data_IF_875808151916
#
_entry.id   IF_875808151916
#
_cell.length_a   1.000
_cell.length_b   1.000
_cell.length_c   1.000
_cell.angle_alpha   90.00
_cell.angle_beta   90.00
_cell.angle_gamma   90.00
#
_symmetry.space_group_name_H-M   'P 1'
#
loop_
_entity.id
_entity.type
_entity.pdbx_description
1 polymer ?
#
# COMPACT_ATOMS: atom_id res chain seq x y z
N UNK A 1 -31.76 41.17 57.87
CA UNK A 1 -32.57 41.87 56.22
C UNK A 1 -32.03 43.03 55.67
N UNK A 2 -31.34 42.85 55.30
CA UNK A 2 -30.90 44.05 54.15
C UNK A 2 -30.85 43.48 52.61
N UNK A 3 -31.38 44.23 51.82
CA UNK A 3 -31.51 43.77 50.30
C UNK A 3 -30.69 44.69 49.74
N UNK A 4 -29.87 43.71 49.12
CA UNK A 4 -28.77 44.63 48.12
C UNK A 4 -29.11 44.12 46.62
N UNK A 5 -28.80 45.06 46.11
CA UNK A 5 -29.29 45.24 44.86
C UNK A 5 -28.33 44.69 43.35
N UNK A 6 -29.05 43.72 42.40
CA UNK A 6 -28.50 43.29 41.46
C UNK A 6 -27.55 44.19 40.67
N UNK A 7 -26.51 43.57 40.60
CA UNK A 7 -26.15 44.34 39.16
C UNK A 7 -25.48 43.22 38.30
N UNK A 8 -26.29 43.05 37.14
CA UNK A 8 -26.00 42.57 36.46
C UNK A 8 -24.66 42.58 35.25
N UNK A 9 -23.49 42.03 35.29
CA UNK A 9 -22.64 42.63 34.69
C UNK A 9 -23.13 41.87 33.44
N UNK A 10 -23.65 42.48 32.62
CA UNK A 10 -23.49 42.20 30.52
C UNK A 10 -22.21 42.60 30.19
N UNK A 11 -21.43 41.84 30.71
CA UNK A 11 -20.19 41.71 29.79
C UNK A 11 -20.31 41.68 28.03
N UNK A 12 -20.19 43.15 27.60
CA UNK A 12 -20.41 42.68 26.18
C UNK A 12 -19.82 41.67 25.18
N UNK A 13 -20.72 40.97 23.94
CA UNK A 13 -20.44 40.64 23.42
C UNK A 13 -19.95 41.81 21.90
N UNK A 14 -19.16 42.01 21.82
CA UNK A 14 -18.34 42.87 20.90
C UNK A 14 -16.57 42.73 20.49
N UNK A 15 -16.68 41.89 18.97
CA UNK A 15 -15.78 42.56 18.61
C UNK A 15 -14.75 41.53 18.48
N UNK A 16 -15.12 40.85 17.28
CA UNK A 16 -14.00 39.98 15.95
C UNK A 16 -12.65 40.07 16.50
N UNK A 17 -12.55 38.44 16.91
CA UNK A 17 -10.88 37.97 16.90
C UNK A 17 -11.58 37.20 15.62
N UNK A 18 -10.68 37.20 14.95
CA UNK A 18 -10.22 36.16 13.98
C UNK A 18 -10.51 34.56 14.94
N UNK A 19 -11.61 33.87 14.35
CA UNK A 19 -11.24 32.09 14.67
C UNK A 19 -9.99 31.81 13.75
N UNK A 20 -8.87 32.11 14.64
CA UNK A 20 -7.97 31.16 14.02
C UNK A 20 -8.31 29.82 14.09
N UNK A 21 -8.78 29.34 12.95
CA UNK A 21 -8.85 27.55 12.88
C UNK A 21 -7.33 27.45 13.09
N UNK A 22 -7.51 26.60 14.64
CA UNK A 22 -6.20 25.78 14.72
C UNK A 22 -5.15 25.05 13.67
N UNK A 23 -4.23 25.31 13.28
CA UNK A 23 -3.45 25.06 12.43
C UNK A 23 -3.67 23.47 11.99
N UNK A 24 -4.46 23.46 10.83
CA UNK A 24 -4.68 21.62 10.50
C UNK A 24 -3.46 21.22 9.23
N UNK A 25 -3.48 19.61 9.99
CA UNK A 25 -2.38 19.15 9.28
C UNK A 25 -3.24 17.97 8.55
N UNK A 26 -3.69 17.86 7.02
CA UNK A 26 -4.39 17.16 6.33
C UNK A 26 -4.06 15.80 5.61
N UNK A 27 -2.67 15.59 5.34
CA UNK A 27 -1.91 14.61 4.84
C UNK A 27 -1.80 13.67 6.06
N UNK A 28 -1.59 12.36 5.79
CA UNK A 28 -1.06 11.47 6.18
C UNK A 28 -0.77 10.02 4.82
N UNK A 29 0.36 10.14 4.27
CA UNK A 29 0.59 9.22 3.77
C UNK A 29 1.52 7.95 4.49
N UNK A 30 0.61 6.71 4.18
CA UNK A 30 1.16 5.33 4.81
C UNK A 30 2.36 4.97 4.24
N UNK A 31 3.33 4.56 4.47
CA UNK A 31 3.89 3.39 3.34
C UNK A 31 5.08 2.67 4.44
N UNK A 32 4.94 1.13 4.28
CA UNK A 32 5.49 0.53 5.10
C UNK A 32 5.09 0.03 6.53
N UNK A 33 5.71 0.88 7.40
CA UNK A 33 5.95 1.03 8.80
C UNK A 33 6.08 2.12 9.32
N UNK A 34 5.92 3.34 8.29
CA UNK A 34 5.65 4.40 8.86
C UNK A 34 4.74 5.37 8.55
N UNK A 35 4.43 6.35 9.20
CA UNK A 35 3.71 7.43 9.07
C UNK A 35 3.72 8.73 8.70
N UNK A 36 3.99 9.18 7.43
CA UNK A 36 4.16 9.92 6.99
C UNK A 36 2.99 11.48 7.39
N UNK A 37 3.23 12.09 8.13
CA UNK A 37 2.65 13.57 8.58
C UNK A 37 2.76 14.66 7.68
N UNK A 38 1.65 15.47 7.06
CA UNK A 38 2.18 16.61 6.00
C UNK A 38 1.62 18.23 6.28
N UNK A 39 2.09 18.77 6.87
CA UNK A 39 1.07 19.56 6.93
C UNK A 39 0.65 21.12 5.74
N UNK A 40 -0.21 21.15 6.08
CA UNK A 40 -1.57 22.03 5.09
C UNK A 40 -1.69 23.01 5.59
N UNK A 41 -1.77 23.63 6.74
CA UNK A 41 -1.50 24.87 7.46
C UNK A 41 -1.15 24.96 8.39
N UNK A 42 -0.21 26.20 8.41
CA UNK A 42 1.23 26.44 9.43
C UNK A 42 0.77 28.05 9.85
N UNK A 43 0.53 28.28 11.64
CA UNK A 43 0.81 29.75 11.35
C UNK A 43 1.70 29.13 13.14
N UNK A 44 3.00 29.96 13.16
CA UNK A 44 3.98 30.12 13.98
C UNK A 44 4.52 28.73 14.79
N UNK A 45 4.14 28.05 14.09
CA UNK A 45 4.55 26.31 14.56
C UNK A 45 6.21 26.36 14.85
N UNK A 46 7.09 25.49 15.65
CA UNK A 46 8.15 25.46 15.28
C UNK A 46 8.50 24.48 15.57
N UNK A 47 9.80 23.57 14.54
CA UNK A 47 9.71 22.59 14.65
C UNK A 47 10.46 21.72 16.34
N UNK A 48 11.65 22.66 16.34
CA UNK A 48 11.38 22.11 18.14
C UNK A 48 10.45 22.44 19.29
N UNK A 49 9.24 22.58 18.59
CA UNK A 49 8.13 22.77 20.03
C UNK A 49 7.35 21.59 19.31
N UNK A 50 7.30 21.31 18.57
CA UNK A 50 6.06 19.96 17.63
C UNK A 50 6.31 18.79 18.06
N UNK A 51 5.69 18.30 19.45
CA UNK A 51 6.09 16.83 19.02
C UNK A 51 4.79 15.82 18.62
N UNK A 52 4.94 14.78 18.34
CA UNK A 52 4.19 14.02 18.12
C UNK A 52 3.83 13.06 19.35
N UNK A 53 2.61 12.61 19.21
CA UNK A 53 2.95 11.60 20.56
C UNK A 53 1.03 10.60 20.32
N UNK A 54 1.87 9.65 20.52
CA UNK A 54 0.16 8.38 20.51
C UNK A 54 -0.39 8.50 21.73
N UNK A 55 -1.93 8.63 21.13
CA UNK A 55 -2.79 9.02 22.48
C UNK A 55 -3.20 8.12 23.30
N UNK A 56 -2.42 8.77 24.36
CA UNK A 56 -3.11 7.88 25.77
C UNK A 56 -1.58 7.08 26.38
N UNK A 57 -0.15 7.06 25.52
CA UNK A 57 0.28 6.23 25.49
C UNK A 57 1.85 7.23 25.68
N UNK A 58 1.42 8.13 24.80
CA UNK A 58 3.14 8.91 25.16
C UNK A 58 3.86 9.60 23.62
N UNK A 59 5.02 9.72 23.75
CA UNK A 59 5.95 10.49 23.27
C UNK A 59 6.49 9.70 21.50
N UNK A 60 6.12 10.08 20.47
CA UNK A 60 6.82 9.27 19.04
C UNK A 60 8.04 10.20 18.94
N UNK A 61 8.27 11.17 19.41
CA UNK A 61 9.28 12.06 18.80
C UNK A 61 8.64 13.71 18.56
N UNK A 62 10.30 14.21 18.07
CA UNK A 62 9.53 15.73 17.39
C UNK A 62 9.33 15.68 16.04
N UNK A 63 9.23 16.78 15.94
CA UNK A 63 9.02 17.32 13.88
C UNK A 63 10.59 17.21 13.59
N UNK A 64 10.79 16.62 12.54
CA UNK A 64 12.30 16.23 12.02
C UNK A 64 13.10 17.24 11.71
N UNK A 65 12.93 18.50 11.24
CA UNK A 65 13.29 19.68 10.98
C UNK A 65 13.53 20.08 12.11
N UNK A 66 13.81 22.02 11.87
CA UNK A 66 14.19 22.48 12.79
C UNK A 66 13.70 24.24 12.50
N UNK A 67 13.57 24.97 13.23
CA UNK A 67 12.74 26.07 13.15
C UNK A 67 11.29 26.31 12.97
N UNK A 68 11.21 27.18 11.89
CA UNK A 68 9.42 27.46 11.98
C UNK A 68 8.61 26.69 10.70
N UNK A 69 7.96 25.91 10.62
CA UNK A 69 7.45 25.12 9.99
C UNK A 69 6.60 25.80 9.02
N UNK A 70 6.11 25.38 8.29
CA UNK A 70 5.79 25.90 6.85
C UNK A 70 4.79 24.76 6.27
N UNK A 71 3.53 25.34 5.48
CA UNK A 71 3.04 24.34 4.49
C UNK A 71 4.15 23.49 3.99
N UNK A 72 3.39 22.10 3.95
CA UNK A 72 4.09 21.15 3.39
C UNK A 72 5.67 21.13 3.49
N UNK A 73 5.58 20.89 4.68
CA UNK A 73 6.55 19.97 5.69
C UNK A 73 6.29 18.68 6.03
N UNK A 74 7.22 18.13 6.23
CA UNK A 74 6.76 16.46 6.06
C UNK A 74 7.40 16.20 7.32
N UNK A 75 6.89 15.02 8.14
CA UNK A 75 7.53 14.19 9.33
C UNK A 75 7.24 13.05 9.08
N UNK A 76 8.08 12.04 9.30
CA UNK A 76 7.68 10.94 9.40
C UNK A 76 8.14 10.23 10.79
N UNK A 77 6.55 9.60 10.95
CA UNK A 77 7.06 8.45 12.60
C UNK A 77 6.47 7.00 11.88
N UNK A 78 7.90 6.48 12.58
CA UNK A 78 8.51 5.32 12.20
C UNK A 78 8.08 4.24 13.64
N UNK A 79 7.39 3.51 13.45
CA UNK A 79 6.38 1.94 14.13
C UNK A 79 7.34 2.35 15.32
N UNK A 80 8.57 2.42 15.31
CA UNK A 80 9.12 1.79 16.82
C UNK A 80 9.98 3.49 17.08
N UNK A 81 9.03 5.08 16.76
CA UNK A 81 9.51 5.83 17.29
C UNK A 81 8.60 6.16 18.90
N UNK A 82 7.47 5.18 18.72
CA UNK A 82 6.52 5.57 19.37
C UNK A 82 7.10 4.36 20.73
N UNK A 83 5.95 4.93 22.29
CA UNK A 83 6.24 3.65 23.48
C UNK A 83 5.89 2.60 22.98
N UNK A 84 4.66 2.17 22.32
CA UNK A 84 4.55 0.98 21.75
C UNK A 84 3.96 0.93 20.13
N UNK A 85 4.29 0.12 19.26
CA UNK A 85 4.56 0.04 17.68
C UNK A 85 2.94 0.41 17.27
N UNK A 86 3.30 1.39 16.22
CA UNK A 86 1.88 1.79 16.25
C UNK A 86 0.97 0.60 15.27
N UNK A 87 -0.44 0.83 15.49
CA UNK A 87 -0.90 -0.54 15.02
C UNK A 87 -2.42 0.76 14.42
N UNK A 88 -3.47 -0.17 13.30
CA UNK A 88 -4.49 -0.07 12.91
C UNK A 88 -5.26 0.62 13.96
N UNK A 89 -6.02 2.20 13.84
CA UNK A 89 -6.61 2.44 14.60
C UNK A 89 -6.08 3.51 16.57
N UNK A 90 -4.99 3.16 16.00
CA UNK A 90 -4.22 4.13 16.68
C UNK A 90 -4.09 5.21 16.35
N UNK A 91 -3.92 6.59 17.54
CA UNK A 91 -4.25 7.93 17.40
C UNK A 91 -3.19 9.02 17.84
N UNK A 92 -2.23 9.07 16.32
CA UNK A 92 -1.24 9.76 16.86
C UNK A 92 -1.78 11.11 16.64
N UNK A 93 -0.75 11.82 17.77
CA UNK A 93 -1.40 13.41 18.45
C UNK A 93 0.25 14.47 17.64
N UNK A 94 -0.38 15.37 17.08
CA UNK A 94 0.72 16.39 17.10
C UNK A 94 0.03 17.77 17.70
N UNK A 95 1.16 18.04 18.90
CA UNK A 95 1.08 18.61 19.87
C UNK A 95 2.10 19.79 19.81
N UNK A 96 1.34 21.28 20.45
CA UNK A 96 2.86 22.07 20.93
C UNK A 96 2.88 22.21 22.23
N UNK A 97 3.57 22.82 23.29
CA UNK A 97 3.96 22.68 24.79
C UNK A 97 2.36 23.04 25.29
N UNK A 98 0.98 23.56 24.29
CA UNK A 98 0.40 23.94 25.59
C UNK A 98 -1.08 23.41 24.29
N UNK A 99 -1.43 23.16 23.73
CA UNK A 99 -2.11 22.86 22.27
C UNK A 99 -1.96 21.67 21.96
N UNK A 100 -3.10 20.82 21.62
CA UNK A 100 -3.69 19.88 20.97
C UNK A 100 -3.49 20.87 19.22
N UNK A 101 -2.71 20.23 18.57
CA UNK A 101 -3.15 20.93 17.17
C UNK A 101 -3.89 19.90 16.10
N UNK A 102 -3.49 18.28 15.95
CA UNK A 102 -4.28 17.94 15.17
C UNK A 102 -4.20 16.12 15.63
N UNK A 103 -5.26 15.65 15.36
CA UNK A 103 -5.21 14.29 15.38
C UNK A 103 -5.36 13.64 14.47
N UNK A 104 -4.62 12.60 14.20
CA UNK A 104 -4.94 11.53 12.76
C UNK A 104 -4.67 9.76 13.61
N UNK A 105 -6.09 9.25 12.91
CA UNK A 105 -6.22 7.58 13.31
C UNK A 105 -5.68 7.18 12.33
N UNK A 106 -4.24 6.02 12.33
CA UNK A 106 -3.74 5.30 11.56
C UNK A 106 -4.07 4.35 10.66
N UNK A 107 -4.81 4.15 9.54
CA UNK A 107 -5.38 3.63 8.86
C UNK A 107 -4.98 2.24 7.76
N UNK A 108 -4.00 2.20 7.85
CA UNK A 108 -2.95 0.75 7.16
C UNK A 108 -3.29 -0.58 8.01
N UNK A 109 -3.04 -1.02 7.28
CA UNK A 109 -3.22 -2.42 7.47
C UNK A 109 -1.41 -3.12 7.79
N UNK A 110 -1.10 -2.79 9.17
CA UNK A 110 0.20 -3.32 10.02
C UNK A 110 -0.63 -5.29 10.41
N UNK A 111 0.07 -6.07 8.98
CA UNK A 111 0.18 -7.05 9.19
C UNK A 111 1.43 -7.54 10.21
N UNK A 112 1.31 -8.86 10.71
CA UNK A 112 2.16 -8.84 11.67
C UNK A 112 3.27 -9.80 10.38
N UNK A 113 4.74 -9.53 10.47
CA UNK A 113 5.83 -10.10 9.49
C UNK A 113 5.73 -11.70 9.42
N UNK A 114 5.28 -12.49 8.71
CA UNK A 114 4.92 -14.06 8.63
C UNK A 114 6.39 -15.27 8.82
N UNK A 115 7.36 -14.61 9.35
CA UNK A 115 8.84 -14.57 9.88
C UNK A 115 8.79 -15.90 10.55
N UNK A 116 7.54 -15.48 11.81
CA UNK A 116 7.48 -16.73 12.74
C UNK A 116 6.67 -18.48 12.07
N UNK A 117 6.02 -17.93 11.23
CA UNK A 117 5.59 -18.65 10.35
C UNK A 117 6.22 -19.48 9.08
N UNK A 118 7.74 -19.46 9.02
CA UNK A 118 8.51 -19.99 7.90
C UNK A 118 8.63 -21.44 8.54
N UNK A 119 9.00 -22.41 7.81
CA UNK A 119 9.71 -23.45 8.29
C UNK A 119 10.96 -23.85 7.19
N UNK A 120 11.64 -22.83 7.85
CA UNK A 120 13.05 -22.71 7.02
C UNK A 120 12.72 -21.61 5.77
N UNK A 121 12.93 -21.42 4.77
CA UNK A 121 12.95 -20.78 3.57
C UNK A 121 11.81 -20.85 2.88
N UNK A 122 10.31 -21.45 3.61
CA UNK A 122 9.65 -21.76 2.96
C UNK A 122 8.07 -21.24 3.75
N UNK A 123 7.43 -20.85 3.22
CA UNK A 123 5.98 -20.11 3.53
C UNK A 123 5.12 -21.15 2.93
N UNK A 124 3.92 -21.80 3.37
CA UNK A 124 3.07 -22.08 2.88
C UNK A 124 1.92 -22.34 3.29
N UNK A 125 0.53 -21.44 2.84
CA UNK A 125 -0.60 -21.17 3.32
C UNK A 125 -1.36 -22.14 2.96
N UNK A 126 -1.74 -22.59 3.85
CA UNK A 126 -2.64 -24.22 3.81
C UNK A 126 -4.29 -23.60 4.22
N UNK A 127 -5.51 -24.56 3.52
CA UNK A 127 -6.73 -23.99 3.96
C UNK A 127 -7.28 -23.71 5.64
N UNK A 128 -6.36 -24.51 6.47
CA UNK A 128 -6.68 -24.55 7.94
C UNK A 128 -5.99 -23.00 8.33
N UNK A 129 -4.81 -22.41 8.13
CA UNK A 129 -4.53 -21.26 8.22
C UNK A 129 -5.27 -20.07 7.30
N UNK A 130 -6.10 -20.47 6.77
CA UNK A 130 -6.99 -19.54 5.43
C UNK A 130 -7.68 -18.34 6.49
N UNK A 131 -7.87 -17.25 6.63
CA UNK A 131 -7.16 -16.30 5.66
C UNK A 131 -5.86 -16.09 6.60
N UNK A 132 -4.47 -16.23 5.93
CA UNK A 132 -3.28 -16.02 6.53
C UNK A 132 -3.11 -14.35 6.45
N UNK A 133 -3.08 -13.95 7.42
CA UNK A 133 -2.68 -12.07 7.34
C UNK A 133 -1.78 -12.00 7.77
N UNK A 134 -0.51 -11.36 7.15
CA UNK A 134 0.91 -11.32 7.28
C UNK A 134 2.05 -10.62 5.98
N UNK A 135 2.76 -9.82 6.26
CA UNK A 135 3.56 -9.03 5.58
C UNK A 135 4.53 -10.22 5.29
N UNK A 136 5.33 -10.03 4.38
CA UNK A 136 6.29 -11.13 3.53
C UNK A 136 7.61 -10.20 3.11
N UNK A 137 8.38 -9.69 3.93
CA UNK A 137 9.20 -8.44 3.44
C UNK A 137 10.94 -9.39 4.29
N UNK A 138 12.00 -8.77 3.56
CA UNK A 138 12.81 -8.43 4.67
C UNK A 138 12.79 -7.52 5.56
N UNK A 139 14.37 -8.56 6.85
CA UNK A 139 14.82 -7.95 7.72
C UNK A 139 15.09 -6.25 7.69
N UNK A 140 15.19 -5.68 6.88
CA UNK A 140 15.81 -4.18 6.50
C UNK A 140 14.30 -3.51 5.89
N UNK A 141 12.81 -4.23 5.38
CA UNK A 141 12.08 -3.83 4.75
C UNK A 141 12.20 -4.50 3.31
N UNK A 142 13.35 -4.52 2.87
CA UNK A 142 12.89 -5.19 1.58
C UNK A 142 12.33 -6.29 0.92
N UNK A 143 13.75 -6.97 0.01
CA UNK A 143 13.02 -8.67 -0.16
C UNK A 143 13.40 -9.53 0.59
N UNK A 144 12.57 -10.28 0.84
CA UNK A 144 12.51 -11.41 1.64
C UNK A 144 13.55 -12.95 0.27
N UNK A 145 14.13 -13.75 0.64
CA UNK A 145 14.40 -14.95 0.31
C UNK A 145 13.93 -16.04 0.31
N UNK A 146 12.44 -15.97 0.47
CA UNK A 146 11.57 -16.68 0.55
C UNK A 146 10.64 -17.40 -0.10
N UNK A 147 10.13 -19.03 -0.66
CA UNK A 147 9.19 -19.10 -1.20
C UNK A 147 8.12 -19.28 -0.50
N UNK A 148 6.55 -18.56 -1.63
CA UNK A 148 5.40 -18.41 -0.66
C UNK A 148 4.57 -19.48 -1.63
N UNK A 149 4.18 -20.40 -1.09
CA UNK A 149 2.96 -21.27 -1.72
C UNK A 149 1.85 -21.19 -1.08
N UNK A 150 0.46 -20.72 -1.58
CA UNK A 150 -0.76 -20.69 -1.43
C UNK A 150 -1.84 -22.25 -1.95
N UNK A 151 -1.98 -22.72 -1.11
CA UNK A 151 -2.37 -23.72 -1.53
C UNK A 151 -4.06 -23.59 -2.05
N UNK A 152 -4.90 -24.61 -2.97
CA UNK A 152 -5.94 -25.05 -2.98
C UNK A 152 -6.63 -24.24 -2.00
N UNK A 153 -8.10 -23.34 -2.27
CA UNK A 153 -9.17 -23.06 -1.39
C UNK A 153 -8.22 -21.98 0.02
N UNK A 154 -6.77 -21.48 -0.36
CA UNK A 154 -6.29 -21.10 0.43
C UNK A 154 -6.09 -19.40 0.50
N UNK A 155 -5.92 -18.24 1.30
CA UNK A 155 -5.87 -17.24 1.36
C UNK A 155 -4.77 -16.29 2.14
N UNK A 156 -3.80 -15.88 1.27
CA UNK A 156 -2.67 -14.92 1.71
C UNK A 156 -3.58 -12.96 1.58
N UNK A 157 -3.36 -12.47 2.67
CA UNK A 157 -3.48 -11.32 2.71
C UNK A 157 -1.83 -10.17 3.26
N UNK A 158 -1.78 -9.53 2.55
CA UNK A 158 -0.32 -8.74 2.61
C UNK A 158 0.26 -8.19 1.86
N UNK A 159 1.63 -7.42 2.30
CA UNK A 159 2.80 -7.44 1.17
C UNK A 159 3.34 -8.25 1.24
N UNK A 160 3.81 -8.98 -0.30
CA UNK A 160 5.12 -9.55 -0.22
C UNK A 160 6.22 -9.20 -1.48
N UNK A 161 7.02 -8.97 -0.65
CA UNK A 161 8.53 -8.79 -1.52
C UNK A 161 8.95 -10.04 -1.80
N UNK A 162 9.61 -10.66 -2.80
CA UNK A 162 10.66 -11.26 -2.94
C UNK A 162 11.95 -11.00 -3.68
N UNK A 163 12.91 -11.79 -3.09
CA UNK A 163 13.79 -11.54 -3.54
C UNK A 163 14.48 -12.47 -5.24
N UNK A 164 15.49 -12.41 -5.78
CA UNK A 164 15.20 -13.55 -6.58
C UNK A 164 15.90 -14.90 -6.49
N UNK A 165 15.30 -16.06 -6.79
CA UNK A 165 16.03 -17.35 -6.54
C UNK A 165 15.55 -18.12 -7.76
N UNK A 166 16.89 -19.36 -8.27
CA UNK A 166 16.48 -19.71 -9.29
C UNK A 166 15.01 -20.57 -9.54
N UNK A 167 14.30 -20.31 -8.65
CA UNK A 167 13.01 -20.83 -9.02
C UNK A 167 11.74 -19.76 -8.93
N UNK A 168 10.50 -20.27 -9.25
CA UNK A 168 9.76 -19.65 -9.02
C UNK A 168 9.10 -19.28 -7.62
N UNK A 169 9.14 -17.82 -6.82
CA UNK A 169 9.60 -17.84 -5.51
C UNK A 169 7.85 -18.04 -4.68
N UNK A 170 6.86 -17.37 -5.89
CA UNK A 170 5.44 -16.81 -5.69
C UNK A 170 4.81 -18.12 -6.26
N UNK A 171 4.23 -18.35 -5.60
CA UNK A 171 3.42 -19.84 -6.35
C UNK A 171 2.01 -19.67 -5.69
N UNK A 172 0.75 -19.40 -6.57
CA UNK A 172 -0.78 -19.75 -6.18
C UNK A 172 -1.17 -21.26 -7.02
N UNK A 173 -1.72 -22.38 -5.88
CA UNK A 173 -2.16 -23.46 -6.81
C UNK A 173 -3.44 -22.79 -7.13
N UNK A 174 -4.44 -24.01 -7.72
CA UNK A 174 -5.89 -23.94 -8.03
C UNK A 174 -6.35 -23.51 -6.62
N UNK A 175 -7.26 -22.26 -7.20
CA UNK A 175 -8.16 -21.52 -6.30
C UNK A 175 -8.05 -20.88 -5.21
N UNK A 176 -6.89 -20.95 -5.04
CA UNK A 176 -6.15 -19.84 -4.05
C UNK A 176 -6.18 -18.54 -4.20
N UNK A 177 -6.23 -17.98 -3.33
CA UNK A 177 -6.37 -15.98 -3.45
C UNK A 177 -5.08 -15.42 -2.85
N UNK A 178 -5.00 -14.39 -3.35
CA UNK A 178 -4.16 -13.13 -3.01
C UNK A 178 -4.65 -12.14 -2.69
N UNK A 179 -4.61 -11.33 -1.55
CA UNK A 179 -5.18 -9.77 -1.22
C UNK A 179 -4.47 -8.87 -0.92
N UNK A 180 -3.40 -8.11 -1.98
CA UNK A 180 -2.35 -7.27 -0.94
C UNK A 180 -1.70 -6.77 -2.42
N UNK A 181 -0.10 -6.60 -2.36
CA UNK A 181 1.28 -5.92 -2.95
C UNK A 181 1.69 -7.69 -3.00
N UNK A 182 2.31 -7.39 -4.20
CA UNK A 182 3.54 -8.44 -4.99
C UNK A 182 4.43 -7.76 -5.43
N UNK A 183 5.81 -7.67 -4.94
CA UNK A 183 6.67 -6.95 -6.01
C UNK A 183 8.01 -8.38 -5.79
N UNK A 184 7.88 -8.69 -7.03
CA UNK A 184 9.12 -10.42 -7.19
C UNK A 184 10.04 -10.10 -8.23
N UNK A 185 11.31 -10.28 -8.09
CA UNK A 185 12.51 -10.75 -9.04
C UNK A 185 12.19 -11.95 -9.49
N UNK A 186 11.10 -12.64 -8.93
CA UNK A 186 11.47 -14.03 -10.03
C UNK A 186 9.67 -13.97 -10.44
N UNK A 187 9.67 -14.56 -11.69
CA UNK A 187 8.13 -14.71 -12.29
C UNK A 187 7.00 -15.53 -11.21
N UNK A 188 6.31 -14.96 -11.01
CA UNK A 188 4.92 -15.75 -10.02
C UNK A 188 4.01 -16.52 -10.89
N UNK A 189 4.02 -18.17 -10.45
CA UNK A 189 3.17 -19.24 -10.44
C UNK A 189 1.55 -19.23 -10.67
N UNK A 190 0.89 -18.95 -11.31
CA UNK A 190 -0.33 -18.15 -10.89
C UNK A 190 -0.73 -19.54 -11.82
N UNK A 191 -1.99 -20.64 -11.05
CA UNK A 191 -2.55 -21.98 -11.66
C UNK A 191 -3.70 -21.20 -11.71
N UNK A 192 -4.97 -22.23 -12.71
CA UNK A 192 -6.11 -21.83 -12.73
C UNK A 192 -7.12 -21.56 -11.61
N UNK A 193 -7.94 -20.54 -11.64
CA UNK A 193 -8.91 -20.15 -10.72
C UNK A 193 -8.43 -19.56 -9.67
N UNK A 194 -7.39 -19.19 -9.69
CA UNK A 194 -7.26 -18.42 -8.74
C UNK A 194 -7.70 -16.58 -8.71
N UNK A 195 -7.89 -16.44 -7.67
CA UNK A 195 -8.13 -14.77 -7.27
C UNK A 195 -7.31 -13.94 -6.74
N UNK A 196 -6.67 -12.78 -7.37
CA UNK A 196 -5.98 -11.98 -7.23
C UNK A 196 -6.56 -10.31 -6.83
N UNK A 197 -6.39 -9.84 -5.31
CA UNK A 197 -7.09 -8.94 -5.06
C UNK A 197 -5.84 -7.55 -5.06
N UNK A 198 -5.10 -7.01 -5.70
CA UNK A 198 -4.39 -5.92 -5.68
C UNK A 198 -3.08 -6.41 -7.02
N UNK A 199 -1.48 -5.77 -6.64
CA UNK A 199 -0.93 -5.41 -7.97
C UNK A 199 0.33 -6.36 -7.71
N UNK A 200 0.29 -6.36 -8.95
CA UNK A 200 1.82 -7.31 -9.00
C UNK A 200 2.80 -6.61 -10.07
N UNK A 201 3.75 -6.40 -9.11
CA UNK A 201 5.22 -5.52 -9.75
C UNK A 201 5.93 -6.45 -10.11
N UNK A 202 6.41 -6.83 -11.54
CA UNK A 202 7.80 -7.11 -11.59
C UNK A 202 9.12 -6.58 -12.51
N UNK A 203 9.90 -6.25 -11.30
CA UNK A 203 11.12 -4.96 -11.58
C UNK A 203 12.13 -6.01 -12.91
N UNK A 204 13.14 -5.09 -13.48
CA UNK A 204 13.83 -5.48 -14.72
C UNK A 204 14.57 -7.23 -14.59
N UNK A 205 14.29 -7.99 -15.26
CA UNK A 205 14.98 -9.26 -15.15
C UNK A 205 14.73 -10.24 -14.75
N UNK A 206 13.48 -10.48 -14.37
CA UNK A 206 13.11 -11.79 -13.39
C UNK A 206 13.49 -12.87 -13.63
N UNK A 207 13.74 -13.86 -13.08
CA UNK A 207 14.11 -15.35 -13.87
C UNK A 207 12.95 -15.49 -14.30
N UNK A 208 12.88 -15.91 -15.60
CA UNK A 208 11.72 -16.24 -16.56
C UNK A 208 10.73 -14.71 -17.18
N UNK A 209 10.76 -15.41 -19.15
CA UNK A 209 10.27 -14.12 -20.02
C UNK A 209 8.85 -13.94 -19.88
N UNK A 210 7.87 -14.59 -18.89
CA UNK A 210 6.23 -14.61 -19.15
C UNK A 210 5.73 -14.53 -17.83
N UNK A 211 5.14 -13.48 -17.58
CA UNK A 211 4.04 -13.69 -16.70
C UNK A 211 2.29 -14.07 -16.99
N UNK A 212 2.34 -15.01 -16.57
CA UNK A 212 0.99 -16.48 -17.35
C UNK A 212 -0.42 -16.24 -15.95
N UNK A 213 -1.20 -15.39 -16.33
CA UNK A 213 -2.35 -15.34 -16.18
C UNK A 213 -3.28 -16.84 -16.17
N UNK A 214 -3.11 -17.99 -15.99
CA UNK A 214 -3.82 -19.03 -16.35
C UNK A 214 -5.28 -19.45 -16.37
N UNK A 215 -5.59 -20.47 -17.00
CA UNK A 215 -7.64 -20.21 -17.38
C UNK A 215 -8.40 -19.89 -16.02
N UNK A 216 -9.10 -19.16 -16.11
CA UNK A 216 -10.08 -18.52 -15.23
C UNK A 216 -10.16 -17.66 -14.08
N UNK A 217 -8.64 -17.43 -13.97
CA UNK A 217 -8.24 -16.26 -13.27
C UNK A 217 -8.37 -15.69 -12.87
N UNK A 218 -8.92 -14.31 -11.59
CA UNK A 218 -9.42 -13.01 -11.78
C UNK A 218 -8.79 -12.13 -10.82
N UNK A 219 -8.24 -11.08 -11.24
CA UNK A 219 -7.58 -10.49 -11.27
C UNK A 219 -7.99 -8.71 -10.55
N UNK A 220 -7.94 -8.71 -9.88
CA UNK A 220 -9.23 -7.18 -9.67
C UNK A 220 -7.86 -6.36 -8.53
N UNK A 221 -7.10 -5.29 -9.43
CA UNK A 221 -5.85 -4.53 -8.86
C UNK A 221 -4.83 -4.44 -10.52
N UNK A 222 -3.99 -3.78 -10.69
CA UNK A 222 -2.73 -3.50 -11.76
C UNK A 222 -1.66 -4.76 -12.00
N UNK A 223 -0.98 -4.52 -13.08
CA UNK A 223 -0.12 -5.33 -13.90
C UNK A 223 1.16 -4.24 -14.37
N UNK A 224 2.04 -4.39 -13.24
CA UNK A 224 3.41 -3.55 -14.02
C UNK A 224 4.61 -4.64 -14.59
N UNK A 225 5.00 -4.49 -15.29
CA UNK A 225 6.45 -5.79 -15.54
C UNK A 225 7.34 -4.57 -16.43
N UNK A 226 8.05 -4.47 -16.13
CA UNK A 226 9.75 -3.78 -17.22
C UNK A 226 10.53 -5.51 -17.71
N UNK A 227 10.41 -5.17 -19.12
CA UNK A 227 11.16 -6.47 -20.41
C UNK A 227 10.40 -7.41 -20.07
N UNK A 228 9.39 -7.97 -19.81
CA UNK A 228 8.70 -8.71 -19.48
C UNK A 228 7.15 -8.91 -20.47
N UNK A 229 7.14 -10.10 -20.60
CA UNK A 229 6.02 -10.39 -21.30
C UNK A 229 4.43 -10.94 -20.26
N UNK A 230 3.68 -10.60 -21.10
CA UNK A 230 2.18 -10.78 -19.99
C UNK A 230 1.35 -11.54 -20.96
N UNK A 231 0.92 -12.97 -20.46
CA UNK A 231 0.18 -14.22 -21.43
C UNK A 231 -1.11 -13.99 -20.43
N UNK A 232 -1.84 -13.53 -20.94
CA UNK A 232 -3.66 -13.81 -20.47
C UNK A 232 -3.92 -14.98 -21.17
N UNK A 233 -4.47 -16.35 -20.39
CA UNK A 233 -4.84 -17.59 -20.85
C UNK A 233 -6.37 -17.57 -20.99
N UNK A 234 -7.16 -18.01 -21.73
CA UNK A 234 -8.74 -18.11 -21.81
C UNK A 234 -9.88 -17.83 -20.68
N UNK A 235 -10.66 -17.13 -20.40
CA UNK A 235 -11.24 -16.75 -19.70
C UNK A 235 -10.50 -15.66 -18.78
N UNK A 236 -9.94 -15.08 -18.54
CA UNK A 236 -9.07 -14.90 -17.87
C UNK A 236 -9.42 -13.20 -17.11
N UNK A 237 -10.20 -12.53 -16.43
CA UNK A 237 -10.21 -11.06 -16.08
C UNK A 237 -9.72 -10.57 -15.28
N UNK A 238 -9.19 -9.68 -15.36
CA UNK A 238 -8.50 -8.00 -15.12
C UNK A 238 -9.23 -7.07 -15.15
N UNK A 239 -9.54 -6.65 -14.03
CA UNK A 239 -10.07 -5.31 -13.33
C UNK A 239 -8.79 -4.20 -12.78
N UNK A 240 -8.31 -3.48 -13.79
CA UNK A 240 -7.44 -2.49 -13.45
C UNK A 240 -6.52 -2.60 -14.87
N UNK A 241 -5.37 -1.54 -14.22
CA UNK A 241 -4.22 -1.59 -15.81
C UNK A 241 -3.32 -2.51 -15.82
N UNK A 242 -2.51 -2.41 -16.98
CA UNK A 242 -1.51 -3.43 -17.72
C UNK A 242 -0.58 -2.38 -18.16
N UNK A 243 0.86 -2.72 -17.55
CA UNK A 243 1.51 -1.81 -18.08
C UNK A 243 3.33 -2.50 -18.12
N UNK A 244 3.55 -2.75 -19.51
CA UNK A 244 4.66 -3.18 -19.66
C UNK A 244 5.71 -2.12 -20.19
N UNK A 245 6.76 -2.13 -19.31
CA UNK A 245 7.45 -1.21 -19.78
C UNK A 245 9.34 -1.77 -20.41
N UNK A 246 10.29 -1.29 -20.62
CA UNK A 246 11.13 -1.58 -20.86
C UNK A 246 11.39 -1.58 -22.60
N UNK A 247 12.44 -2.53 -23.26
CA UNK A 247 13.08 -2.64 -24.49
C UNK A 247 13.76 -3.69 -24.68
N UNK A 248 13.19 -5.06 -24.06
CA UNK A 248 13.59 -5.78 -24.44
C UNK A 248 13.42 -7.02 -25.55
N UNK A 249 13.60 -7.95 -26.00
CA UNK A 249 13.35 -8.65 -27.18
C UNK A 249 12.21 -8.97 -27.80
N UNK A 250 11.44 -9.01 -26.79
CA UNK A 250 9.81 -9.44 -26.70
C UNK A 250 8.73 -9.26 -25.81
N UNK A 251 9.16 -8.06 -25.28
CA UNK A 251 8.09 -7.63 -24.52
C UNK A 251 6.22 -7.30 -24.90
N UNK A 252 5.79 -7.21 -24.13
CA UNK A 252 4.32 -7.22 -24.51
C UNK A 252 3.49 -7.65 -23.94
N UNK A 253 1.68 -7.56 -24.38
CA UNK A 253 0.89 -8.32 -24.20
C UNK A 253 0.03 -9.37 -25.15
N UNK A 254 -0.31 -10.61 -24.54
CA UNK A 254 -0.90 -11.43 -25.14
C UNK A 254 -2.11 -11.82 -25.05
N UNK A 255 -3.43 -11.44 -24.71
CA UNK A 255 -4.58 -11.25 -24.36
C UNK A 255 -5.78 -13.26 -25.49
N UNK A 256 -5.59 -13.88 -24.77
CA UNK A 256 -6.21 -15.47 -25.31
C UNK A 256 -7.47 -15.45 -25.29
N UNK A 257 -8.31 -16.53 -25.56
CA UNK A 257 -9.86 -16.41 -25.81
C UNK A 257 -10.82 -16.03 -24.66
N UNK A 258 -11.32 -15.30 -24.97
CA UNK A 258 -12.62 -14.40 -23.96
C UNK A 258 -12.26 -14.08 -22.68
N UNK A 259 -10.93 -13.58 -22.82
CA UNK A 259 -10.54 -12.39 -21.88
C UNK A 259 -10.68 -11.02 -21.71
N UNK A 260 -10.72 -10.50 -20.64
CA UNK A 260 -11.75 -9.15 -20.22
C UNK A 260 -10.64 -8.16 -19.12
N UNK A 261 -10.60 -7.16 -19.98
CA UNK A 261 -9.55 -6.46 -19.44
C UNK A 261 -10.40 -5.23 -19.07
N UNK A 262 -10.93 -4.75 -18.31
CA UNK A 262 -11.62 -3.40 -17.46
C UNK A 262 -10.44 -2.37 -17.10
N UNK A 263 -9.21 -2.21 -17.67
CA UNK A 263 -8.60 -1.06 -17.34
C UNK A 263 -8.05 -0.69 -18.93
N UNK A 264 -6.85 -0.12 -18.77
CA UNK A 264 -5.93 0.32 -19.72
C UNK A 264 -4.60 -0.49 -20.00
N UNK A 265 -4.29 -0.48 -21.40
CA UNK A 265 -3.36 -1.42 -21.76
C UNK A 265 -2.24 -0.38 -22.43
N UNK A 266 -1.50 -0.25 -21.73
CA UNK A 266 0.19 0.43 -21.53
C UNK A 266 1.35 -0.53 -22.18
N UNK A 267 1.80 -1.13 -23.62
CA UNK A 267 2.36 -1.48 -23.92
C UNK A 267 3.91 -0.76 -24.08
N UNK A 268 3.86 0.46 -24.20
CA UNK A 268 5.23 1.24 -24.36
C UNK A 268 5.74 1.71 -25.55
N UNK A 269 5.01 0.99 -26.18
CA UNK A 269 5.69 0.61 -27.57
C UNK A 269 5.77 -0.26 -28.16
N UNK A 270 5.59 -1.66 -27.52
CA UNK A 270 5.30 -3.02 -27.68
C UNK A 270 4.14 -3.70 -28.29
N UNK A 271 4.11 -5.08 -28.41
CA UNK A 271 3.12 -5.78 -29.23
C UNK A 271 2.22 -5.97 -28.32
N UNK A 272 0.61 -5.84 -28.51
CA UNK A 272 -0.28 -6.12 -27.53
C UNK A 272 -1.21 -7.26 -29.03
N UNK A 273 -1.01 -8.26 -28.86
CA UNK A 273 -1.56 -9.31 -29.73
C UNK A 273 -2.93 -9.86 -28.85
N UNK A 274 -4.74 -9.39 -29.78
CA UNK A 274 -5.33 -9.81 -29.13
C UNK A 274 -6.75 -10.57 -29.75
N UNK A 275 -6.98 -11.75 -29.36
CA UNK A 275 -7.70 -12.74 -29.82
C UNK A 275 -9.44 -12.02 -30.04
N UNK A 276 -9.87 -12.85 -31.25
CA UNK A 276 -10.61 -12.03 -31.64
C UNK A 276 -12.38 -12.26 -30.66
N UNK A 277 -11.81 -13.26 -29.42
CA UNK A 277 -13.00 -13.03 -28.50
C UNK A 277 -12.85 -12.13 -27.25
N UNK A 278 -11.48 -11.73 -27.31
CA UNK A 278 -10.83 -10.62 -25.98
C UNK A 278 -11.53 -9.73 -26.07
N UNK A 279 -11.75 -8.66 -25.07
CA UNK A 279 -12.73 -7.45 -24.72
C UNK A 279 -11.91 -6.54 -23.59
N UNK A 280 -11.54 -5.58 -24.38
CA UNK A 280 -10.48 -4.27 -23.64
C UNK A 280 -11.46 -2.98 -23.38
N UNK A 281 -12.10 -2.86 -22.03
CA UNK A 281 -12.82 -1.75 -22.36
C UNK A 281 -12.19 -0.38 -22.42
N UNK A 282 -10.57 -0.69 -21.46
CA UNK A 282 -10.21 1.00 -21.77
C UNK A 282 -9.21 0.83 -22.55
N UNK A 283 -8.20 1.89 -22.74
CA UNK A 283 -7.46 2.21 -24.09
C UNK A 283 -5.78 1.54 -24.09
N UNK A 284 -5.61 1.07 -25.38
CA UNK A 284 -4.29 0.25 -25.74
C UNK A 284 -3.52 1.42 -26.28
N UNK A 285 -2.70 1.74 -25.69
CA UNK A 285 -1.68 1.88 -26.13
C UNK A 285 -0.56 1.76 -26.13
N UNK A 286 -0.05 1.79 -27.77
CA UNK A 286 1.21 1.51 -28.55
C UNK A 286 1.86 2.47 -28.91
N UNK A 287 2.51 2.79 -28.27
CA UNK A 287 3.56 4.03 -28.93
C UNK A 287 4.94 3.92 -29.93
N UNK A 288 4.50 3.15 -31.11
CA UNK A 288 5.62 2.88 -31.86
C UNK A 288 6.56 3.55 -32.79
#
# INVERSE_FOLDING_TARGET
MFVAVMTVLAAAILGVGFLQQPPSAEMVFQEDESVAIVLTDVRGLSADSTEIQLRGEGDCGQWDSSGTLKKGDVTIVERNDCPDPLEKGDVLQVVSPKVLLDTYEVRGNWYDRCDALTNGNDLTVSKDDSPLKCDIVGDDGGRADIKVTINEDAELIGTVKLSDSSESDFNIKQEGKFTGTLNSDSMPTIKDKATINGDITLPEEPNGDTLKLNQDTEMNGSIKTIDEEVQLKSNVIVRGDIIVEGSGMDPGVDLGENVLVDGDIDANGHSVDVSESANVTGTITQNG
#
